data_IF_735735147905
#
_entry.id   IF_735735147905
#
_cell.length_a   1.000
_cell.length_b   1.000
_cell.length_c   1.000
_cell.angle_alpha   90.00
_cell.angle_beta   90.00
_cell.angle_gamma   90.00
#
_symmetry.space_group_name_H-M   'P 1'
#
loop_
_entity.id
_entity.type
_entity.pdbx_description
1 polymer ?
#
# COMPACT_ATOMS: atom_id res chain seq x y z
N UNK A 1 17.84 -8.13 25.01
CA UNK A 1 17.03 -9.14 25.81
C UNK A 1 15.95 -9.46 24.13
N UNK A 2 16.68 -10.50 23.05
CA UNK A 2 15.28 -10.75 22.07
C UNK A 2 15.57 -12.15 21.87
N UNK A 3 16.28 -12.90 22.71
CA UNK A 3 15.74 -14.31 22.47
C UNK A 3 14.67 -15.29 23.68
N UNK A 4 14.02 -14.32 24.36
CA UNK A 4 12.98 -15.20 24.90
C UNK A 4 11.53 -14.96 24.66
N UNK A 5 11.66 -14.82 22.94
CA UNK A 5 10.13 -13.98 22.68
C UNK A 5 9.90 -15.44 21.99
N UNK A 6 10.97 -16.11 20.93
CA UNK A 6 10.90 -16.80 20.38
C UNK A 6 10.79 -18.48 20.65
N UNK A 7 11.86 -18.02 22.36
CA UNK A 7 11.54 -19.88 22.70
C UNK A 7 9.77 -19.93 23.54
N UNK A 8 9.29 -18.75 23.55
CA UNK A 8 8.01 -18.94 24.15
C UNK A 8 7.06 -18.86 23.52
N UNK A 9 7.09 -19.12 21.90
CA UNK A 9 6.33 -19.37 21.07
C UNK A 9 6.53 -20.52 20.46
N UNK A 10 7.77 -20.93 20.67
CA UNK A 10 8.29 -22.76 20.24
C UNK A 10 7.13 -23.70 21.26
N UNK A 11 7.38 -22.95 22.80
CA UNK A 11 6.56 -23.94 23.72
C UNK A 11 5.03 -24.19 23.86
N UNK A 12 4.32 -23.47 22.63
CA UNK A 12 2.35 -23.20 22.79
C UNK A 12 2.01 -24.18 21.46
N UNK A 13 2.51 -24.17 20.54
CA UNK A 13 2.41 -24.90 19.27
C UNK A 13 3.71 -25.90 18.68
N UNK A 14 4.41 -26.74 18.94
CA UNK A 14 5.84 -27.55 18.33
C UNK A 14 5.04 -27.79 17.11
N UNK A 15 4.05 -28.26 16.68
CA UNK A 15 3.27 -29.24 15.53
C UNK A 15 2.92 -28.30 14.33
N UNK A 16 3.06 -26.34 14.91
CA UNK A 16 2.36 -25.58 14.08
C UNK A 16 3.68 -25.05 13.41
N UNK A 17 4.82 -24.83 14.38
CA UNK A 17 6.31 -24.46 13.72
C UNK A 17 6.90 -25.30 12.88
N UNK A 18 6.59 -26.99 13.07
CA UNK A 18 7.42 -27.86 12.36
C UNK A 18 6.37 -27.94 10.96
N UNK A 19 5.31 -27.85 11.30
CA UNK A 19 4.59 -27.69 9.78
C UNK A 19 4.50 -26.32 9.00
N UNK A 20 4.83 -25.50 9.34
CA UNK A 20 5.44 -24.33 8.97
C UNK A 20 7.02 -24.59 8.41
N UNK A 21 7.54 -24.77 9.29
CA UNK A 21 9.40 -24.99 8.72
C UNK A 21 8.83 -25.85 7.28
N UNK A 22 7.68 -27.45 7.71
CA UNK A 22 8.64 -27.89 6.14
C UNK A 22 7.95 -27.68 4.93
N UNK A 23 6.72 -26.65 4.96
CA UNK A 23 6.51 -25.92 4.19
C UNK A 23 7.20 -24.98 3.42
N UNK A 24 7.82 -24.12 4.33
CA UNK A 24 8.75 -22.77 4.08
C UNK A 24 9.97 -23.69 3.00
N UNK A 25 10.78 -25.07 4.07
CA UNK A 25 12.00 -25.76 2.86
C UNK A 25 11.11 -26.47 1.78
N UNK A 26 10.03 -26.88 1.41
CA UNK A 26 9.62 -27.39 0.32
C UNK A 26 9.18 -26.58 -0.82
N UNK A 27 8.48 -25.29 -0.54
CA UNK A 27 8.23 -24.24 -1.03
C UNK A 27 9.56 -23.51 -1.97
N UNK A 28 10.76 -23.13 -1.13
CA UNK A 28 11.90 -22.70 -1.64
C UNK A 28 12.65 -23.93 -2.41
N UNK A 29 12.45 -25.34 -1.99
CA UNK A 29 13.26 -26.38 -3.02
C UNK A 29 12.21 -26.06 -4.36
N UNK A 30 10.85 -25.77 -4.22
CA UNK A 30 10.14 -25.81 -5.72
C UNK A 30 10.50 -24.14 -6.63
N UNK A 31 10.95 -23.36 -5.83
CA UNK A 31 11.15 -22.31 -6.49
C UNK A 31 12.77 -22.40 -6.78
N UNK A 32 13.85 -23.36 -6.22
CA UNK A 32 14.91 -23.24 -7.07
C UNK A 32 14.81 -24.55 -8.34
N UNK A 33 13.95 -25.24 -8.27
CA UNK A 33 13.66 -26.10 -9.07
C UNK A 33 13.38 -25.38 -10.72
N UNK A 34 12.33 -24.05 -10.51
CA UNK A 34 11.97 -23.71 -11.56
C UNK A 34 13.04 -22.37 -12.04
N UNK A 35 13.71 -22.22 -10.92
CA UNK A 35 15.43 -21.06 -11.26
C UNK A 35 15.88 -21.79 -12.43
N UNK A 36 16.00 -23.27 -12.11
CA UNK A 36 17.10 -24.04 -13.11
C UNK A 36 16.27 -24.54 -14.11
N UNK A 37 15.16 -25.22 -14.43
CA UNK A 37 14.38 -25.77 -15.10
C UNK A 37 13.63 -24.95 -16.31
N UNK A 38 13.30 -23.36 -15.68
CA UNK A 38 12.26 -22.83 -16.33
C UNK A 38 13.07 -21.16 -17.17
N UNK A 39 14.70 -21.31 -17.12
CA UNK A 39 15.28 -20.10 -17.01
C UNK A 39 15.07 -19.65 -18.30
N UNK A 40 14.67 -19.90 -19.42
CA UNK A 40 13.95 -19.72 -21.08
C UNK A 40 12.56 -18.50 -20.82
N UNK A 41 11.97 -18.91 -19.84
CA UNK A 41 10.39 -18.46 -19.70
C UNK A 41 10.86 -17.66 -18.18
N UNK A 42 11.67 -17.77 -17.45
CA UNK A 42 12.05 -16.51 -16.50
C UNK A 42 12.71 -15.63 -17.41
N UNK A 43 13.10 -15.49 -18.28
CA UNK A 43 13.90 -14.80 -19.66
C UNK A 43 12.84 -13.44 -20.15
N UNK A 44 11.93 -14.27 -20.45
CA UNK A 44 11.21 -13.52 -21.23
C UNK A 44 10.44 -12.26 -20.40
N UNK A 45 10.40 -11.42 -21.03
CA UNK A 45 9.67 -9.83 -20.73
C UNK A 45 8.26 -10.19 -20.89
N UNK A 46 7.42 -10.02 -19.71
CA UNK A 46 6.21 -10.51 -19.59
C UNK A 46 5.23 -9.45 -19.09
N UNK A 47 5.71 -8.61 -18.45
CA UNK A 47 5.49 -7.29 -18.02
C UNK A 47 5.98 -6.29 -18.78
N UNK A 48 5.03 -5.57 -19.79
CA UNK A 48 5.70 -4.42 -20.44
C UNK A 48 6.51 -2.75 -19.27
N UNK A 49 5.42 -2.94 -18.64
CA UNK A 49 5.73 -1.79 -17.61
C UNK A 49 5.18 -2.46 -16.16
N UNK A 50 5.77 -2.25 -14.95
CA UNK A 50 5.61 -2.96 -13.96
C UNK A 50 4.95 -1.71 -12.78
N UNK A 51 3.94 -1.41 -12.21
CA UNK A 51 3.97 -0.44 -11.20
C UNK A 51 3.92 -1.24 -9.65
N UNK A 52 5.06 -0.88 -8.45
CA UNK A 52 4.89 -1.30 -7.59
C UNK A 52 3.91 0.06 -6.87
N UNK A 53 2.36 -0.19 -6.06
CA UNK A 53 1.81 1.08 -5.15
C UNK A 53 2.32 0.97 -3.97
N UNK A 54 2.82 1.88 -3.07
CA UNK A 54 3.11 1.84 -1.85
C UNK A 54 2.39 2.72 -0.90
N UNK A 55 1.19 2.59 -0.07
CA UNK A 55 0.90 3.82 0.71
C UNK A 55 -0.23 3.22 1.76
N UNK A 56 -0.53 3.85 2.86
CA UNK A 56 -0.98 3.17 4.05
C UNK A 56 -2.53 3.36 3.68
N UNK A 57 -3.32 2.74 4.11
CA UNK A 57 -4.69 2.33 3.71
C UNK A 57 -5.64 3.57 4.38
N UNK A 58 -6.37 4.23 3.42
CA UNK A 58 -7.15 5.05 3.36
C UNK A 58 -6.41 6.48 2.68
N UNK A 59 -4.94 6.40 2.71
CA UNK A 59 -4.49 7.09 1.75
C UNK A 59 -5.30 8.10 0.36
N UNK A 60 -5.68 7.11 -0.01
CA UNK A 60 -6.36 7.59 -2.06
C UNK A 60 -5.60 6.31 -2.85
N UNK A 61 -4.82 5.23 -2.61
CA UNK A 61 -4.65 4.15 -2.80
C UNK A 61 -5.38 3.99 -4.39
N UNK A 62 -6.33 3.39 -3.95
CA UNK A 62 -6.99 2.73 -5.14
C UNK A 62 -8.05 4.02 -6.09
N UNK A 63 -7.78 5.62 -5.45
CA UNK A 63 -8.15 6.14 -5.92
C UNK A 63 -6.84 6.36 -7.55
N UNK A 64 -5.72 6.66 -6.62
CA UNK A 64 -4.52 6.81 -7.87
C UNK A 64 -4.57 5.46 -8.54
N UNK A 65 -4.58 4.66 -8.62
CA UNK A 65 -4.37 2.84 -8.46
C UNK A 65 -5.51 3.32 -10.51
N UNK A 66 -6.27 3.35 -10.06
CA UNK A 66 -7.80 3.51 -11.01
C UNK A 66 -7.32 4.48 -12.05
N UNK A 67 -6.62 5.99 -11.57
CA UNK A 67 -6.78 6.48 -12.49
C UNK A 67 -5.50 6.33 -13.25
N UNK A 68 -3.98 5.82 -12.81
CA UNK A 68 -3.08 5.28 -13.56
C UNK A 68 -3.49 4.39 -14.56
N UNK A 69 -4.98 2.83 -13.86
CA UNK A 69 -5.21 1.92 -14.97
C UNK A 69 -6.32 2.92 -16.17
N UNK A 70 -7.03 3.75 -15.81
CA UNK A 70 -7.65 4.64 -17.13
C UNK A 70 -6.66 5.24 -17.94
N UNK A 71 -5.28 5.39 -17.69
CA UNK A 71 -4.48 6.02 -18.49
C UNK A 71 -3.79 4.74 -19.43
N UNK A 72 -3.44 3.87 -18.99
CA UNK A 72 -3.05 2.37 -19.77
C UNK A 72 -4.05 2.00 -21.09
N UNK A 73 -3.46 1.61 -21.99
CA UNK A 73 -3.95 0.79 -22.97
C UNK A 73 -3.68 -1.03 -22.74
N UNK A 74 -4.14 -1.36 -23.47
CA UNK A 74 -3.58 -2.60 -23.54
C UNK A 74 -4.08 -3.78 -22.27
N UNK A 75 -3.82 -4.74 -22.53
CA UNK A 75 -3.65 -5.47 -21.25
C UNK A 75 -3.31 -5.03 -19.47
N UNK A 76 -3.82 -4.73 -18.69
CA UNK A 76 -3.42 -4.58 -17.53
C UNK A 76 -4.23 -5.72 -16.41
N UNK A 77 -3.11 -5.70 -15.41
CA UNK A 77 -3.64 -6.29 -14.57
C UNK A 77 -3.35 -5.77 -13.03
N UNK A 78 -3.89 -6.05 -12.31
CA UNK A 78 -3.83 -5.54 -10.92
C UNK A 78 -4.25 -5.88 -9.91
N UNK A 79 -3.03 -6.23 -8.96
CA UNK A 79 -2.75 -7.41 -7.43
C UNK A 79 -3.04 -6.19 -6.49
N UNK A 80 -4.03 -6.36 -5.66
CA UNK A 80 -4.10 -5.31 -4.49
C UNK A 80 -3.86 -6.06 -3.26
N UNK A 81 -3.25 -5.27 -2.55
CA UNK A 81 -2.66 -5.47 -1.28
C UNK A 81 -2.24 -7.11 -0.60
N UNK A 82 -1.27 -7.38 -1.26
CA UNK A 82 -0.39 -8.51 -1.60
C UNK A 82 0.65 -8.73 -0.12
N UNK A 83 0.25 -9.81 0.31
CA UNK A 83 1.24 -10.27 1.22
C UNK A 83 2.70 -10.20 0.92
N UNK A 84 3.55 -9.11 1.89
CA UNK A 84 4.89 -9.34 1.93
C UNK A 84 5.66 -10.77 1.60
N UNK A 85 6.94 -11.16 1.34
CA UNK A 85 7.49 -12.25 2.11
C UNK A 85 6.93 -13.75 1.45
N UNK A 86 6.17 -13.37 0.60
CA UNK A 86 5.12 -14.63 0.12
C UNK A 86 4.94 -15.00 -1.92
N UNK A 87 5.32 -15.90 -2.17
CA UNK A 87 5.10 -15.95 -3.69
C UNK A 87 3.88 -15.22 -4.06
N UNK A 88 3.37 -14.56 -4.88
CA UNK A 88 1.99 -13.75 -5.19
C UNK A 88 1.32 -14.81 -5.48
N UNK A 89 1.90 -15.51 -6.14
CA UNK A 89 1.02 -16.68 -7.51
C UNK A 89 0.57 -18.11 -6.42
N UNK A 90 1.49 -18.51 -5.68
CA UNK A 90 0.73 -19.17 -4.29
C UNK A 90 -0.36 -18.97 -3.34
N UNK A 91 -0.19 -17.41 -3.44
CA UNK A 91 -1.65 -16.87 -2.82
C UNK A 91 -2.62 -17.40 -3.61
N UNK A 92 -2.97 -16.75 -5.22
CA UNK A 92 -4.14 -16.64 -5.94
C UNK A 92 -3.99 -17.83 -6.48
N UNK A 93 -3.21 -18.88 -6.71
CA UNK A 93 -3.63 -20.14 -7.31
C UNK A 93 -2.49 -21.80 -6.28
N UNK A 94 -3.90 -22.10 -5.40
CA UNK A 94 -3.38 -22.93 -4.43
C UNK A 94 -2.67 -24.02 -4.74
N UNK A 95 -2.47 -23.98 -6.15
CA UNK A 95 -2.40 -25.78 -6.79
C UNK A 95 -1.54 -25.32 -8.01
N UNK A 96 -0.27 -24.85 -7.81
CA UNK A 96 1.00 -24.91 -8.73
C UNK A 96 1.74 -26.14 -8.70
N UNK A 97 0.63 -26.82 -9.00
CA UNK A 97 1.40 -28.78 -9.63
C UNK A 97 2.56 -27.95 -11.08
N UNK A 98 1.96 -27.34 -11.93
CA UNK A 98 2.45 -26.71 -13.34
C UNK A 98 2.79 -24.94 -12.85
N UNK A 99 4.00 -24.67 -13.42
CA UNK A 99 4.12 -23.37 -13.65
C UNK A 99 3.21 -22.44 -14.28
N UNK A 100 2.68 -21.41 -14.06
CA UNK A 100 1.55 -20.85 -14.18
C UNK A 100 2.44 -20.02 -15.75
N UNK A 101 1.79 -20.35 -16.77
CA UNK A 101 2.66 -19.57 -18.13
C UNK A 101 2.58 -17.85 -17.17
N UNK A 102 3.64 -17.31 -17.31
CA UNK A 102 3.25 -16.28 -17.37
C UNK A 102 3.06 -15.60 -18.39
N UNK A 103 1.78 -14.82 -18.29
CA UNK A 103 1.17 -14.05 -19.41
C UNK A 103 1.41 -12.63 -19.67
N UNK A 104 1.73 -12.49 -20.97
CA UNK A 104 2.33 -11.22 -21.39
C UNK A 104 1.20 -10.04 -20.68
N UNK A 105 1.25 -8.81 -20.68
CA UNK A 105 0.52 -7.62 -20.18
C UNK A 105 1.30 -6.53 -20.34
N UNK A 106 0.80 -5.35 -20.81
CA UNK A 106 1.42 -4.22 -21.02
C UNK A 106 1.78 -3.02 -19.74
N UNK A 107 0.47 -3.66 -18.96
CA UNK A 107 1.05 -3.01 -17.28
C UNK A 107 0.95 -4.19 -16.32
N UNK A 108 1.25 -4.13 -15.52
CA UNK A 108 1.11 -4.90 -14.38
C UNK A 108 1.56 -4.18 -12.52
N UNK A 109 0.29 -3.79 -12.27
CA UNK A 109 -0.22 -3.26 -11.14
C UNK A 109 0.24 -3.83 -9.46
N UNK A 110 0.92 -4.11 -8.55
CA UNK A 110 0.39 -4.37 -7.81
C UNK A 110 0.67 -3.43 -6.22
N UNK A 111 0.25 -3.87 -5.14
CA UNK A 111 -0.28 -3.04 -4.22
C UNK A 111 -0.06 -3.07 -3.17
N UNK A 112 0.60 -2.73 -2.15
CA UNK A 112 0.91 -3.02 -0.77
C UNK A 112 0.21 -2.25 0.31
N UNK A 113 -0.20 -2.04 1.10
CA UNK A 113 -0.92 -1.27 2.36
C UNK A 113 -0.43 -1.28 3.83
N UNK A 114 -0.23 -0.25 4.33
CA UNK A 114 0.18 -0.58 5.85
C UNK A 114 1.68 -1.04 6.71
N UNK A 115 2.45 -1.54 5.28
CA UNK A 115 3.46 -2.33 5.28
C UNK A 115 4.83 -1.40 5.44
N UNK A 116 6.32 -2.02 6.12
CA UNK A 116 7.36 -0.96 6.41
C UNK A 116 8.04 -1.19 5.04
N UNK A 117 8.42 0.02 4.54
CA UNK A 117 9.40 -0.19 3.22
C UNK A 117 10.41 -1.21 3.10
N UNK A 118 11.02 -0.92 4.34
CA UNK A 118 12.41 -2.23 4.43
C UNK A 118 11.70 -3.61 4.50
N UNK A 119 10.10 -4.25 4.45
CA UNK A 119 9.59 -5.22 4.36
C UNK A 119 9.19 -5.59 2.97
N UNK A 120 8.67 -4.41 1.94
CA UNK A 120 8.47 -4.29 0.85
C UNK A 120 9.24 -4.65 0.13
N UNK A 121 10.81 -3.71 0.41
CA UNK A 121 11.99 -4.05 -0.44
C UNK A 121 12.76 -4.73 0.33
N UNK A 122 12.32 -5.82 0.82
CA UNK A 122 13.34 -6.68 1.30
C UNK A 122 14.31 -7.79 0.56
N UNK A 123 15.57 -7.69 0.54
CA UNK A 123 16.35 -7.68 -1.09
C UNK A 123 16.40 -9.58 -0.74
N UNK A 124 15.93 -10.60 -0.20
CA UNK A 124 16.02 -11.93 0.13
C UNK A 124 14.41 -12.17 -1.64
N UNK A 125 13.21 -11.55 -0.90
CA UNK A 125 12.50 -11.31 -1.85
C UNK A 125 12.32 -10.95 -3.01
N UNK A 126 13.09 -9.21 -3.41
CA UNK A 126 13.73 -8.81 -4.32
C UNK A 126 14.40 -9.90 -5.67
N UNK A 127 15.17 -10.51 -5.08
CA UNK A 127 16.19 -11.83 -5.76
C UNK A 127 14.98 -12.45 -6.40
N UNK A 128 14.21 -12.85 -5.63
CA UNK A 128 12.66 -14.13 -6.45
C UNK A 128 11.81 -12.93 -7.04
N UNK A 129 12.31 -11.79 -7.74
CA UNK A 129 11.08 -10.77 -8.63
C UNK A 129 10.50 -11.63 -9.51
N UNK A 130 11.08 -12.12 -10.57
CA UNK A 130 10.86 -12.38 -12.18
C UNK A 130 10.16 -14.20 -11.90
N UNK A 131 10.49 -14.60 -10.52
CA UNK A 131 9.71 -16.02 -10.15
C UNK A 131 8.83 -15.63 -9.77
N UNK A 132 8.08 -14.74 -9.23
CA UNK A 132 7.04 -14.49 -8.24
C UNK A 132 6.28 -13.83 -9.32
N UNK A 133 6.47 -12.71 -10.15
CA UNK A 133 5.91 -11.50 -11.04
C UNK A 133 5.89 -11.63 -12.32
N UNK A 134 6.58 -12.65 -13.00
CA UNK A 134 7.52 -12.84 -14.29
C UNK A 134 8.49 -11.43 -14.47
N UNK A 135 9.30 -11.33 -15.34
CA UNK A 135 10.59 -10.49 -15.71
C UNK A 135 9.37 -9.30 -16.22
N UNK A 136 9.68 -8.17 -15.73
CA UNK A 136 9.70 -7.07 -16.18
C UNK A 136 10.09 -6.02 -16.77
N UNK A 137 10.05 -5.09 -18.34
CA UNK A 137 11.01 -4.04 -19.06
C UNK A 137 11.04 -3.36 -18.05
N UNK A 138 10.56 -2.16 -17.98
CA UNK A 138 10.31 -1.20 -16.70
C UNK A 138 9.81 -1.20 -15.53
N UNK A 139 10.06 -0.83 -14.30
CA UNK A 139 9.42 -0.99 -13.27
C UNK A 139 9.94 0.40 -12.61
N UNK A 140 8.55 0.37 -11.79
CA UNK A 140 7.87 2.01 -10.87
C UNK A 140 7.82 1.32 -9.97
N UNK A 141 8.88 2.05 -8.35
CA UNK A 141 8.16 2.26 -7.22
C UNK A 141 7.55 3.51 -7.20
N UNK A 142 6.35 3.71 -6.61
CA UNK A 142 5.17 4.57 -6.39
C UNK A 142 4.51 4.92 -5.26
N UNK A 143 5.34 5.61 -4.47
CA UNK A 143 4.69 6.04 -3.07
C UNK A 143 4.00 7.07 -2.79
N UNK A 144 2.51 6.30 -2.42
CA UNK A 144 1.10 7.71 -1.99
C UNK A 144 1.39 8.42 -0.75
N UNK A 145 1.53 9.27 -0.65
CA UNK A 145 1.16 9.80 0.49
C UNK A 145 0.09 11.35 0.57
N UNK A 146 -0.42 11.07 1.87
CA UNK A 146 -1.47 11.89 2.17
C UNK A 146 -1.12 12.90 3.41
N UNK A 147 -1.67 13.89 3.81
CA UNK A 147 -1.69 14.79 4.80
C UNK A 147 -2.25 13.94 6.19
N UNK A 148 -1.59 13.75 7.38
CA UNK A 148 -1.85 13.30 7.98
C UNK A 148 -3.24 13.54 8.70
N UNK A 149 -3.82 14.63 8.99
CA UNK A 149 -5.17 14.74 9.20
C UNK A 149 -6.26 14.46 8.64
N UNK A 150 -6.41 14.35 7.20
CA UNK A 150 -7.15 13.57 6.78
C UNK A 150 -6.96 12.39 6.85
N UNK A 151 -5.95 11.69 6.44
CA UNK A 151 -5.77 10.43 6.39
C UNK A 151 -6.41 9.30 7.78
N UNK A 152 -5.61 10.06 8.99
CA UNK A 152 -5.68 9.77 10.48
C UNK A 152 -7.49 9.60 10.31
N UNK A 153 -8.21 10.91 9.70
CA UNK A 153 -9.79 10.97 10.21
C UNK A 153 -10.40 10.20 9.29
N UNK A 154 -9.75 10.07 8.52
CA UNK A 154 -10.63 8.99 7.36
C UNK A 154 -10.34 7.54 8.11
N UNK A 155 -9.71 7.43 8.63
CA UNK A 155 -9.13 5.89 10.01
C UNK A 155 -10.24 5.41 10.95
N UNK A 156 -9.81 6.76 11.61
CA UNK A 156 -11.09 6.61 12.51
C UNK A 156 -11.98 6.59 12.55
N UNK A 157 -12.91 7.31 11.69
CA UNK A 157 -13.94 7.28 10.78
C UNK A 157 -14.37 6.12 10.34
N UNK A 158 -13.89 5.59 9.91
CA UNK A 158 -13.98 3.75 9.44
C UNK A 158 -14.00 2.63 10.74
N UNK A 159 -13.25 3.16 11.95
CA UNK A 159 -13.24 2.49 13.31
C UNK A 159 -14.76 2.49 13.86
N UNK A 160 -15.27 4.18 14.05
CA UNK A 160 -16.69 4.60 14.49
C UNK A 160 -17.12 3.79 13.98
N UNK A 161 -17.49 3.75 12.66
CA UNK A 161 -18.56 3.04 11.71
C UNK A 161 -18.76 1.47 12.06
N UNK A 162 -17.86 1.13 12.43
CA UNK A 162 -17.64 -0.90 12.64
C UNK A 162 -17.87 -0.54 14.50
N UNK A 163 -17.44 0.32 15.16
CA UNK A 163 -17.56 0.27 16.46
C UNK A 163 -19.29 0.19 16.67
N UNK A 164 -20.30 1.28 16.15
CA UNK A 164 -21.27 1.64 16.06
C UNK A 164 -22.28 0.41 15.58
N UNK A 165 -21.55 -0.34 14.96
CA UNK A 165 -22.58 -1.36 13.96
C UNK A 165 -22.14 -2.63 14.73
N UNK A 166 -21.62 -2.71 16.13
CA UNK A 166 -21.40 -4.30 16.46
C UNK A 166 -20.95 -5.07 15.58
N UNK A 167 -19.96 -5.07 14.91
CA UNK A 167 -19.21 -5.66 14.44
C UNK A 167 -17.69 -5.82 15.33
N UNK A 168 -17.97 -7.18 15.67
CA UNK A 168 -16.72 -7.58 16.27
C UNK A 168 -15.40 -7.14 15.78
N UNK A 169 -14.77 -6.14 16.45
CA UNK A 169 -13.70 -5.88 16.07
C UNK A 169 -12.67 -6.73 17.10
N UNK A 170 -12.62 -8.18 17.00
CA UNK A 170 -12.10 -9.51 17.41
C UNK A 170 -10.09 -8.29 17.99
N UNK A 171 -10.30 -8.75 19.13
CA UNK A 171 -9.31 -8.26 19.53
C UNK A 171 -7.90 -7.93 19.24
N UNK A 172 -7.63 -8.67 17.83
CA UNK A 172 -6.33 -8.89 17.29
C UNK A 172 -6.56 -9.37 15.66
N UNK A 173 -7.44 -8.57 15.04
CA UNK A 173 -7.18 -8.90 13.93
C UNK A 173 -6.64 -7.52 13.12
N UNK A 174 -5.70 -6.88 12.94
CA UNK A 174 -5.05 -6.08 11.72
C UNK A 174 -6.00 -5.64 11.02
N UNK A 175 -6.60 -6.16 9.83
CA UNK A 175 -7.60 -5.99 9.34
C UNK A 175 -9.32 -5.09 9.68
N UNK A 176 -9.55 -5.13 11.16
CA UNK A 176 -10.39 -4.53 11.33
C UNK A 176 -10.28 -3.17 12.17
N UNK A 177 -8.98 -3.23 12.99
CA UNK A 177 -8.31 -2.23 13.33
C UNK A 177 -7.80 -1.23 12.38
N UNK A 178 -8.70 0.15 12.24
CA UNK A 178 -8.28 1.00 11.30
C UNK A 178 -6.92 2.15 11.74
N UNK A 179 -6.96 2.05 13.24
CA UNK A 179 -5.66 2.65 13.60
C UNK A 179 -4.71 1.87 13.39
N UNK A 180 -4.30 0.40 13.64
CA UNK A 180 -3.52 -0.02 13.77
C UNK A 180 -2.39 -0.20 11.98
N UNK A 181 -1.65 -0.65 12.01
CA UNK A 181 -0.47 -0.73 11.37
C UNK A 181 0.02 -2.60 11.07
N UNK A 182 0.71 -2.87 10.05
CA UNK A 182 0.91 -4.44 10.04
C UNK A 182 1.92 -4.92 10.88
N UNK A 183 2.76 -4.36 11.19
CA UNK A 183 3.75 -4.25 11.93
C UNK A 183 3.21 -3.70 13.78
N UNK A 184 2.60 -4.58 14.30
CA UNK A 184 2.46 -4.22 15.60
C UNK A 184 2.95 -3.49 16.19
N UNK A 185 4.55 -3.28 16.11
CA UNK A 185 5.65 -2.85 17.08
C UNK A 185 5.55 -1.53 16.86
N UNK A 186 4.69 -0.84 15.83
CA UNK A 186 4.87 0.95 15.30
C UNK A 186 3.32 0.90 15.61
N UNK A 187 3.13 2.52 15.62
CA UNK A 187 1.53 2.87 15.03
C UNK A 187 1.55 3.86 13.96
N UNK A 188 0.58 4.44 14.02
CA UNK A 188 0.03 4.44 12.33
C UNK A 188 0.64 6.03 12.20
N UNK A 189 1.02 6.72 13.10
CA UNK A 189 2.19 8.04 12.79
C UNK A 189 3.28 7.37 12.82
N UNK A 190 4.31 6.21 13.10
CA UNK A 190 5.46 6.16 13.32
C UNK A 190 5.59 5.50 11.82
N UNK A 191 4.84 4.60 11.28
CA UNK A 191 4.74 4.26 9.27
C UNK A 191 4.62 5.56 8.69
N UNK A 192 3.85 6.37 8.93
CA UNK A 192 3.40 7.41 8.38
C UNK A 192 5.03 8.56 8.45
N UNK A 193 5.35 8.46 9.24
CA UNK A 193 6.64 9.39 9.36
C UNK A 193 7.84 8.54 8.80
N UNK A 194 7.64 7.10 8.51
CA UNK A 194 8.64 6.41 8.14
C UNK A 194 7.91 6.51 5.82
N UNK A 195 7.14 6.39 5.53
CA UNK A 195 6.75 7.05 4.55
C UNK A 195 7.26 8.47 4.05
N UNK A 196 7.13 9.29 4.78
CA UNK A 196 7.71 10.98 5.16
C UNK A 196 9.12 11.21 4.77
N UNK A 197 9.80 10.64 5.42
CA UNK A 197 11.33 10.09 5.32
C UNK A 197 11.48 9.94 4.09
N UNK A 198 11.03 8.69 3.34
CA UNK A 198 11.29 8.04 2.15
C UNK A 198 11.07 9.43 1.02
N UNK A 199 9.83 9.86 0.81
CA UNK A 199 8.74 10.71 0.45
C UNK A 199 10.14 12.07 -0.03
N UNK A 200 10.30 12.41 1.45
CA UNK A 200 11.61 13.38 1.16
C UNK A 200 13.16 13.05 1.01
N UNK A 201 13.62 11.92 0.59
CA UNK A 201 15.14 11.57 0.19
C UNK A 201 15.95 11.21 1.32
N UNK A 202 15.25 11.05 2.80
CA UNK A 202 16.01 11.20 4.37
C UNK A 202 16.26 9.41 4.04
N UNK A 203 15.47 9.04 3.52
CA UNK A 203 15.77 7.29 3.37
C UNK A 203 15.64 6.95 1.82
N UNK A 204 16.19 5.76 0.84
CA UNK A 204 16.50 5.68 -0.21
C UNK A 204 15.77 3.91 -0.14
N UNK A 205 14.78 3.49 0.40
CA UNK A 205 14.58 2.07 -0.06
C UNK A 205 13.96 1.78 -1.35
N UNK A 206 13.47 2.59 -1.91
CA UNK A 206 12.45 2.50 -3.23
C UNK A 206 13.55 2.56 -4.47
N UNK A 207 13.64 1.48 -5.07
CA UNK A 207 14.84 1.69 -6.13
C UNK A 207 14.85 1.66 -7.56
N UNK A 208 13.49 1.47 -8.02
CA UNK A 208 13.07 1.64 -9.31
C UNK A 208 12.26 2.12 -9.88
N UNK A 209 13.02 3.51 -10.69
CA UNK A 209 12.08 4.24 -10.93
C UNK A 209 11.02 4.97 -9.91
N UNK A 210 11.49 5.70 -9.14
CA UNK A 210 10.96 6.32 -7.28
C UNK A 210 9.96 7.25 -8.36
N UNK A 211 8.86 7.32 -7.63
CA UNK A 211 8.05 8.25 -8.18
C UNK A 211 7.02 8.46 -6.25
N UNK A 212 6.95 9.39 -6.04
CA UNK A 212 6.23 10.24 -4.63
C UNK A 212 5.34 11.26 -5.36
N UNK A 213 3.66 10.52 -4.91
CA UNK A 213 2.41 11.19 -4.98
C UNK A 213 2.26 11.75 -3.59
N UNK A 214 1.73 13.24 -3.63
CA UNK A 214 0.87 14.31 -2.69
C UNK A 214 -0.47 14.28 -3.37
N UNK A 215 -1.29 12.97 -2.65
CA UNK A 215 -2.28 12.95 -2.89
C UNK A 215 -3.48 14.24 -2.79
N UNK A 216 -2.89 15.16 -2.25
CA UNK A 216 -3.79 16.84 -1.61
C UNK A 216 -3.43 17.34 -3.19
N UNK A 217 -1.88 17.19 -4.03
CA UNK A 217 -1.35 17.91 -5.42
C UNK A 217 -2.11 16.88 -6.27
N UNK A 218 -2.24 15.88 -6.08
CA UNK A 218 -2.99 14.94 -7.48
C UNK A 218 -4.68 15.47 -7.40
N UNK A 219 -5.15 15.38 -6.27
CA UNK A 219 -6.38 15.71 -6.27
C UNK A 219 -7.12 17.28 -6.69
N UNK A 220 -6.17 18.11 -6.47
CA UNK A 220 -6.71 19.43 -6.67
C UNK A 220 -5.67 19.72 -7.87
N UNK A 221 -4.57 19.26 -8.71
CA UNK A 221 -3.68 19.74 -9.36
C UNK A 221 -3.82 19.63 -10.87
N UNK A 222 -4.14 19.36 -11.75
CA UNK A 222 -4.19 19.00 -12.91
C UNK A 222 -2.70 19.17 -13.84
N UNK A 223 -1.95 19.83 -13.68
CA UNK A 223 -0.32 19.95 -13.92
C UNK A 223 0.15 18.93 -13.30
N UNK A 224 0.37 18.83 -12.08
CA UNK A 224 0.47 17.61 -11.28
C UNK A 224 0.40 16.48 -11.65
N UNK A 225 -0.45 16.01 -11.92
CA UNK A 225 -1.40 14.68 -12.32
C UNK A 225 -0.64 14.50 -14.09
N UNK A 226 -0.67 15.41 -14.66
CA UNK A 226 -0.17 15.77 -16.25
C UNK A 226 1.35 15.14 -15.90
N UNK A 227 2.20 15.86 -15.16
CA UNK A 227 3.47 15.33 -14.92
C UNK A 227 3.66 13.98 -14.09
N UNK A 228 2.86 13.18 -13.32
CA UNK A 228 3.03 12.03 -13.34
C UNK A 228 2.35 11.30 -14.23
N UNK A 229 2.02 11.10 -14.95
CA UNK A 229 1.55 10.30 -16.54
C UNK A 229 2.82 10.91 -17.02
N UNK A 230 3.66 11.52 -17.13
CA UNK A 230 5.04 11.67 -17.78
C UNK A 230 5.82 10.91 -17.45
N UNK A 231 5.95 11.41 -16.04
CA UNK A 231 6.84 10.10 -15.14
C UNK A 231 6.49 8.82 -15.27
N UNK A 232 5.52 8.36 -15.43
CA UNK A 232 5.11 7.03 -15.42
C UNK A 232 5.07 6.17 -17.21
N UNK A 233 5.93 7.52 -18.23
CA UNK A 233 5.27 7.35 -19.25
C UNK A 233 4.17 7.26 -20.09
N UNK A 234 3.21 7.37 -19.80
CA UNK A 234 1.61 7.33 -19.74
C UNK A 234 1.05 8.59 -20.61
N UNK A 235 0.20 7.88 -21.40
CA UNK A 235 -0.49 9.12 -22.30
C UNK A 235 -1.49 9.64 -21.08
N UNK A 236 -1.92 11.16 -20.93
CA UNK A 236 -2.34 12.39 -19.65
C UNK A 236 -3.66 12.19 -20.81
N UNK A 237 -4.88 11.72 -20.18
CA UNK A 237 -6.08 11.79 -20.42
C UNK A 237 -7.06 12.01 -19.38
N UNK A 238 -6.94 12.11 -18.28
CA UNK A 238 -6.99 12.16 -16.82
C UNK A 238 -8.10 11.20 -16.72
N UNK A 239 -8.49 10.28 -17.22
CA UNK A 239 -8.69 9.24 -17.23
C UNK A 239 -9.51 8.41 -15.76
N UNK A 240 -10.34 8.06 -15.06
CA UNK A 240 -10.20 7.75 -13.63
C UNK A 240 -10.46 8.55 -12.94
N UNK A 241 -10.08 10.17 -12.87
CA UNK A 241 -10.16 10.57 -11.54
C UNK A 241 -11.36 10.90 -10.95
N UNK A 242 -12.59 10.64 -11.60
CA UNK A 242 -13.85 10.92 -11.23
C UNK A 242 -14.64 9.54 -10.73
N UNK A 243 -13.88 8.89 -10.80
CA UNK A 243 -14.23 7.12 -10.33
C UNK A 243 -13.93 6.90 -8.83
N UNK A 244 -14.62 6.57 -7.99
CA UNK A 244 -14.89 5.96 -6.43
C UNK A 244 -14.73 4.28 -6.85
N UNK A 245 -13.80 3.58 -6.12
CA UNK A 245 -13.24 2.74 -6.14
C UNK A 245 -13.84 1.51 -5.44
N UNK A 246 -14.78 0.81 -5.32
CA UNK A 246 -15.75 -0.02 -4.66
C UNK A 246 -15.23 -1.15 -4.08
N UNK A 247 -13.64 -1.15 -4.57
CA UNK A 247 -13.08 -2.01 -3.56
C UNK A 247 -12.69 -0.98 -2.14
N UNK A 248 -12.50 -1.56 -1.06
CA UNK A 248 -12.13 -1.09 0.18
C UNK A 248 -13.28 -0.54 0.42
N UNK A 249 -14.50 -0.53 0.23
CA UNK A 249 -15.57 0.05 0.34
C UNK A 249 -16.22 1.68 -0.04
N UNK A 250 -15.28 1.56 -0.57
CA UNK A 250 -15.28 3.32 -1.20
C UNK A 250 -14.66 4.62 -0.36
N UNK A 251 -15.10 5.72 -0.56
CA UNK A 251 -14.98 6.50 0.22
C UNK A 251 -15.34 6.59 1.85
N UNK A 252 -14.43 6.56 2.93
CA UNK A 252 -14.28 6.72 4.76
C UNK A 252 -15.96 7.47 4.85
N UNK A 253 -16.07 8.84 3.95
CA UNK A 253 -17.69 9.56 4.33
C UNK A 253 -18.33 9.29 4.05
N UNK A 254 -18.44 9.29 2.54
CA UNK A 254 -19.53 9.25 1.52
C UNK A 254 -19.86 7.83 0.89
N UNK A 255 -18.95 7.04 0.95
CA UNK A 255 -19.39 5.72 0.41
C UNK A 255 -19.03 5.90 -0.60
N UNK A 256 -20.01 5.52 -1.57
CA UNK A 256 -19.95 5.63 -3.10
C UNK A 256 -21.16 6.95 -3.86
N UNK A 257 -21.31 7.43 -3.39
CA UNK A 257 -22.23 8.22 -3.65
C UNK A 257 -22.04 9.24 -4.39
N UNK A 258 -20.52 9.56 -4.63
CA UNK A 258 -19.70 10.12 -5.59
C UNK A 258 -18.93 9.62 -6.20
N UNK A 259 -19.63 8.11 -7.08
CA UNK A 259 -19.07 7.50 -8.17
C UNK A 259 -19.23 8.52 -9.30
N UNK A 260 -18.45 8.41 -10.46
CA UNK A 260 -18.58 9.31 -11.80
C UNK A 260 -18.54 10.74 -11.45
N UNK A 261 -18.76 11.25 -10.16
CA UNK A 261 -18.33 12.83 -9.60
C UNK A 261 -16.94 12.75 -8.65
N UNK A 262 -15.94 12.12 -8.37
CA UNK A 262 -15.28 11.88 -7.06
C UNK A 262 -14.90 13.27 -6.65
N UNK A 263 -14.19 14.01 -8.09
CA UNK A 263 -13.57 15.36 -7.39
C UNK A 263 -14.80 16.35 -6.44
N UNK A 264 -15.70 16.18 -6.88
CA UNK A 264 -17.13 17.08 -6.38
C UNK A 264 -16.98 16.60 -4.42
N UNK A 265 -15.76 15.57 -4.02
CA UNK A 265 -15.76 15.44 -2.73
C UNK A 265 -15.17 16.05 -1.66
N UNK A 266 -15.56 16.41 -0.76
CA UNK A 266 -15.08 16.83 0.41
C UNK A 266 -13.81 16.35 0.94
N UNK A 267 -12.76 15.55 0.46
CA UNK A 267 -11.55 14.69 1.06
C UNK A 267 -10.70 15.20 1.71
N UNK A 268 -10.33 17.00 1.74
CA UNK A 268 -9.05 17.32 1.94
C UNK A 268 -9.59 18.28 3.70
N UNK A 269 -10.83 18.08 3.81
CA UNK A 269 -11.36 18.81 5.06
C UNK A 269 -11.91 18.00 5.98
N UNK A 270 -11.67 16.53 5.66
CA UNK A 270 -12.44 15.41 6.93
C UNK A 270 -12.12 15.44 8.24
N UNK A 271 -10.75 16.22 8.22
CA UNK A 271 -10.03 16.18 9.77
C UNK A 271 -11.27 17.13 10.71
N UNK A 272 -11.60 18.09 9.82
CA UNK A 272 -12.73 18.77 10.66
C UNK A 272 -13.93 17.91 11.62
N UNK A 273 -14.38 16.94 10.51
CA UNK A 273 -15.67 16.01 10.98
C UNK A 273 -15.23 15.55 12.71
N UNK A 274 -13.82 15.49 12.75
CA UNK A 274 -13.75 14.43 13.89
C UNK A 274 -12.40 15.01 15.33
N UNK A 275 -12.44 17.02 14.50
CA UNK A 275 -11.31 17.31 15.10
C UNK A 275 -11.54 16.83 17.12
N UNK A 276 -12.46 17.38 17.21
CA UNK A 276 -13.08 17.08 19.00
C UNK A 276 -12.76 15.63 19.67
N UNK A 277 -12.22 14.35 18.55
CA UNK A 277 -12.85 13.22 19.17
C UNK A 277 -11.35 13.37 19.52
N UNK A 278 -11.49 12.64 20.88
CA UNK A 278 -10.38 12.56 21.97
C UNK A 278 -8.59 11.62 21.47
N UNK A 279 -9.44 10.35 20.88
CA UNK A 279 -8.59 9.23 20.11
C UNK A 279 -7.96 10.04 19.23
N UNK A 280 -8.40 11.13 17.96
CA UNK A 280 -7.89 11.51 17.02
C UNK A 280 -6.84 12.39 17.57
N UNK A 281 -7.23 13.48 18.36
CA UNK A 281 -6.42 14.47 19.40
C UNK A 281 -4.69 13.98 19.63
N UNK A 282 -5.46 12.73 20.40
CA UNK A 282 -3.79 11.64 20.83
C UNK A 282 -3.11 11.10 19.56
N UNK A 283 -3.37 11.19 18.11
CA UNK A 283 -2.21 10.77 17.12
C UNK A 283 -1.61 11.75 16.99
N UNK A 284 -2.13 12.82 17.23
CA UNK A 284 -0.73 14.30 17.00
C UNK A 284 -0.11 14.63 18.43
N UNK A 285 0.06 14.23 19.20
CA UNK A 285 1.18 13.99 20.40
C UNK A 285 2.57 14.11 20.07
N UNK A 286 2.57 13.68 18.91
CA UNK A 286 4.35 13.49 17.81
C UNK A 286 4.23 14.22 17.32
N UNK A 287 4.97 15.56 17.86
CA UNK A 287 5.31 17.06 17.13
C UNK A 287 6.11 16.74 15.63
N UNK A 288 6.69 15.67 15.37
CA UNK A 288 7.73 15.37 14.41
C UNK A 288 6.39 15.18 13.04
N UNK A 289 4.68 14.89 13.61
CA UNK A 289 3.77 14.82 12.90
C UNK A 289 3.76 16.28 11.93
N UNK A 290 3.41 17.25 12.54
CA UNK A 290 3.23 18.62 12.10
C UNK A 290 4.56 19.07 11.17
N UNK A 291 5.88 18.94 11.56
CA UNK A 291 6.93 18.91 11.05
C UNK A 291 7.39 18.41 9.62
N UNK A 292 7.18 17.09 9.84
CA UNK A 292 6.61 16.51 8.46
C UNK A 292 5.44 16.88 7.61
N UNK A 293 5.02 17.36 7.76
CA UNK A 293 3.29 17.58 7.33
C UNK A 293 3.44 18.94 6.81
N UNK A 294 4.04 20.28 7.28
CA UNK A 294 4.55 21.13 6.95
C UNK A 294 5.69 21.11 5.83
N UNK A 295 6.85 20.34 6.03
CA UNK A 295 7.83 20.24 4.83
C UNK A 295 7.32 19.67 3.49
N UNK A 296 5.89 19.15 3.53
CA UNK A 296 5.50 17.96 2.17
C UNK A 296 4.21 18.84 2.33
N UNK A 297 3.35 19.30 2.99
CA UNK A 297 1.99 19.77 2.57
C UNK A 297 1.73 21.18 2.87
N UNK A 298 3.06 21.67 2.95
CA UNK A 298 2.71 23.54 3.86
C UNK A 298 1.71 23.52 4.93
N UNK A 299 1.74 24.70 5.53
CA UNK A 299 0.63 24.79 6.06
C UNK A 299 -1.23 24.76 5.92
N UNK A 300 -1.53 23.52 6.95
CA UNK A 300 -2.79 23.53 6.80
C UNK A 300 -3.28 24.18 7.68
N UNK A 301 -4.06 25.66 7.19
CA UNK A 301 -5.23 26.04 8.28
C UNK A 301 -6.08 25.99 8.89
N UNK A 302 -6.01 25.74 10.61
CA UNK A 302 -6.74 25.33 11.31
C UNK A 302 -6.66 24.02 11.97
N UNK A 303 -5.39 23.59 11.24
CA UNK A 303 -4.74 22.33 11.75
C UNK A 303 -3.82 22.53 13.11
N UNK A 304 -3.82 23.93 13.54
CA UNK A 304 -2.63 24.33 14.39
C UNK A 304 -3.57 24.10 15.48
N UNK A 305 -4.82 24.22 15.99
CA UNK A 305 -5.58 23.76 16.95
C UNK A 305 -5.73 21.83 17.92
N UNK A 306 -4.80 21.36 16.18
CA UNK A 306 -4.81 19.87 17.06
C UNK A 306 -3.22 19.84 17.97
N UNK A 307 -2.39 20.89 17.62
CA UNK A 307 -1.60 20.61 18.33
C UNK A 307 -2.11 20.66 20.09
N UNK A 308 -1.34 20.15 20.92
CA UNK A 308 -1.56 20.12 22.48
C UNK A 308 -0.46 21.02 22.96
#
# INVERSE_FOLDING_TARGET
MVQKSLIVKTLKSPNKVFHQGQGFFKDNLKDLIIIITQQNILAEIVNQKEIRVLGMRRTGNHAIINWIQGQQTGKIEFWNDLKINRNALRQKYENLRESYPFVKKDCFIRSYEDYTLQEITNWIFESKHDLYFGKSGTRYDVLIIRDPFNLFASRLKNRLQKEKNNLDLGKSSYGNNFLSVINPNQTVADLWIDYTKEYLGETNYLKQNKICINYNQWFTNVEYRRNIAEKLQMEFSDAGINKVAGQGGGSSFEGKQFDGKAKSMDVLNRWQKVADNPRYRELFNNQKIFEYSERIFGNTPGTESLMN
#
